data_IF_615156951993
#
_entry.id   IF_615156951993
#
_cell.length_a   1.000
_cell.length_b   1.000
_cell.length_c   1.000
_cell.angle_alpha   90.00
_cell.angle_beta   90.00
_cell.angle_gamma   90.00
#
_symmetry.space_group_name_H-M   'P 1'
#
loop_
_entity.id
_entity.type
_entity.pdbx_description
1 polymer ?
#
# COMPACT_ATOMS: atom_id res chain seq x y z
N UNK A 1 24.97 30.67 -0.32
CA UNK A 1 23.37 31.07 -0.41
C UNK A 1 23.19 29.51 -0.87
N UNK A 2 22.98 28.70 -0.20
CA UNK A 2 22.30 27.31 -0.89
C UNK A 2 21.11 27.71 -1.63
N UNK A 3 21.66 27.28 -2.86
CA UNK A 3 20.43 27.27 -3.82
C UNK A 3 18.99 26.26 -3.27
N UNK A 4 18.18 27.22 -3.21
CA UNK A 4 16.76 25.84 -2.68
C UNK A 4 16.71 24.75 -3.99
N UNK A 5 17.07 23.63 -3.84
CA UNK A 5 17.02 22.33 -4.47
C UNK A 5 15.51 22.24 -5.07
N UNK A 6 15.34 22.53 -6.27
CA UNK A 6 14.61 22.00 -7.09
C UNK A 6 13.17 21.37 -6.49
N UNK A 7 12.37 21.00 -5.47
CA UNK A 7 11.34 20.36 -5.09
C UNK A 7 10.90 20.20 -6.23
N UNK A 8 10.49 18.73 -6.48
CA UNK A 8 9.57 18.10 -7.37
C UNK A 8 8.53 18.06 -6.65
N UNK A 9 7.62 19.26 -7.55
CA UNK A 9 6.27 19.38 -6.49
C UNK A 9 5.19 18.13 -6.65
N UNK A 10 4.69 17.76 -5.35
CA UNK A 10 3.97 16.77 -5.39
C UNK A 10 2.59 16.68 -6.54
N UNK A 11 2.35 15.70 -7.42
CA UNK A 11 0.98 15.95 -8.12
C UNK A 11 -0.37 16.28 -7.75
N UNK A 12 -0.62 16.40 -6.45
CA UNK A 12 -1.78 16.63 -5.40
C UNK A 12 -1.29 16.88 -4.11
N UNK A 13 -1.72 17.90 -3.44
CA UNK A 13 -1.59 18.60 -2.21
C UNK A 13 -3.32 18.05 -1.45
N UNK A 14 -2.61 17.80 0.00
CA UNK A 14 -3.78 17.61 0.48
C UNK A 14 -4.39 19.10 1.24
N UNK A 15 -5.63 19.48 1.42
CA UNK A 15 -5.99 20.74 1.90
C UNK A 15 -6.96 20.47 3.17
N UNK A 16 -6.70 20.87 4.52
CA UNK A 16 -7.40 20.38 5.34
C UNK A 16 -8.34 21.47 5.97
N UNK A 17 -9.12 21.54 6.03
CA UNK A 17 -10.40 21.70 6.50
C UNK A 17 -10.98 21.24 8.11
N UNK A 18 -10.79 22.02 9.13
CA UNK A 18 -11.18 21.36 10.12
C UNK A 18 -12.55 22.74 11.02
N UNK A 19 -13.33 22.01 12.02
CA UNK A 19 -14.63 23.04 12.92
C UNK A 19 -15.17 22.37 13.56
N UNK A 20 -15.71 23.31 14.45
CA UNK A 20 -16.70 23.02 15.67
C UNK A 20 -17.46 22.50 14.86
N UNK A 21 -18.10 23.14 14.45
CA UNK A 21 -19.52 22.48 13.44
C UNK A 21 -19.39 23.03 12.42
N UNK A 22 -20.99 22.27 11.49
CA UNK A 22 -20.88 22.61 9.99
C UNK A 22 -20.94 23.53 9.31
N UNK A 23 -21.38 24.87 10.54
CA UNK A 23 -21.24 26.10 9.65
C UNK A 23 -20.24 26.68 10.01
N UNK A 24 -19.26 26.67 10.65
CA UNK A 24 -18.21 27.47 10.64
C UNK A 24 -17.08 26.54 9.71
N UNK A 25 -17.21 25.23 9.25
CA UNK A 25 -16.40 24.31 8.17
C UNK A 25 -17.15 25.09 6.73
N UNK A 26 -18.43 25.05 6.44
CA UNK A 26 -18.97 26.21 5.34
C UNK A 26 -18.40 27.06 5.27
N UNK A 27 -18.16 28.46 6.38
CA UNK A 27 -17.77 29.81 6.11
C UNK A 27 -16.17 29.55 5.94
N UNK A 28 -15.64 28.57 6.37
CA UNK A 28 -13.79 28.52 6.33
C UNK A 28 -13.55 28.05 4.76
N UNK A 29 -14.52 26.76 4.17
CA UNK A 29 -14.29 26.31 2.80
C UNK A 29 -14.74 27.72 1.54
N UNK A 30 -15.93 28.44 2.21
CA UNK A 30 -16.19 29.69 1.38
C UNK A 30 -14.88 30.66 1.64
N UNK A 31 -14.35 30.98 2.41
CA UNK A 31 -13.29 31.48 2.62
C UNK A 31 -11.73 31.57 1.78
N UNK A 32 -12.12 30.00 1.26
CA UNK A 32 -11.09 29.61 0.98
C UNK A 32 -10.77 29.74 -0.66
N UNK A 33 -11.84 29.71 -0.74
CA UNK A 33 -12.40 29.81 -2.47
C UNK A 33 -12.47 31.06 -2.70
N UNK A 34 -12.86 32.29 -2.00
CA UNK A 34 -12.48 33.58 -1.91
C UNK A 34 -11.15 34.03 -2.04
N UNK A 35 -10.20 33.39 -1.08
CA UNK A 35 -8.81 33.83 -1.29
C UNK A 35 -8.04 32.91 -2.31
N UNK A 36 -8.51 32.12 -3.08
CA UNK A 36 -8.05 31.35 -4.25
C UNK A 36 -8.24 32.82 -5.71
N UNK A 37 -9.81 33.05 -5.37
CA UNK A 37 -9.99 33.71 -6.68
C UNK A 37 -9.46 35.30 -6.40
N UNK A 38 -8.90 35.93 -5.42
CA UNK A 38 -8.03 36.78 -5.39
C UNK A 38 -7.13 36.59 -5.28
N UNK A 39 -6.20 35.73 -4.99
CA UNK A 39 -4.90 35.42 -5.41
C UNK A 39 -4.63 34.43 -6.07
N UNK A 40 -4.54 34.38 -7.16
CA UNK A 40 -4.81 33.03 -8.55
C UNK A 40 -3.32 32.56 -8.46
N UNK A 41 -2.40 33.38 -8.11
CA UNK A 41 -0.47 32.75 -8.39
C UNK A 41 -0.40 32.46 -6.82
N UNK A 42 -0.71 32.23 -6.27
CA UNK A 42 -0.60 31.36 -5.05
C UNK A 42 -0.59 30.22 -5.32
N UNK A 43 0.47 29.52 -5.20
CA UNK A 43 0.90 28.13 -5.25
C UNK A 43 0.14 27.09 -4.65
N UNK A 44 -0.74 25.92 -4.91
CA UNK A 44 -1.58 24.92 -4.01
C UNK A 44 -0.82 24.46 -3.11
N UNK A 45 0.41 24.16 -3.23
CA UNK A 45 1.12 23.90 -1.68
C UNK A 45 1.40 24.80 -0.70
N UNK A 46 1.37 26.12 -1.14
CA UNK A 46 1.81 27.37 -0.46
C UNK A 46 0.33 27.22 0.49
N UNK A 47 -1.17 27.19 -0.24
CA UNK A 47 -2.51 26.94 0.48
C UNK A 47 -2.27 25.82 1.45
N UNK A 48 -2.46 24.49 0.70
CA UNK A 48 -2.23 23.67 2.10
C UNK A 48 -1.47 23.54 2.80
N UNK A 49 -0.51 23.91 3.31
CA UNK A 49 0.27 24.46 4.14
C UNK A 49 -0.27 25.44 5.16
N UNK A 50 -0.94 26.59 4.25
CA UNK A 50 -1.19 27.42 5.32
C UNK A 50 -2.78 26.88 5.95
N UNK A 51 -3.68 26.42 5.41
CA UNK A 51 -4.84 25.34 5.75
C UNK A 51 -4.00 24.47 6.96
N UNK A 52 -3.05 23.40 6.89
CA UNK A 52 -2.54 22.51 7.93
C UNK A 52 -2.14 23.18 9.05
N UNK A 53 -1.42 24.65 9.07
CA UNK A 53 -1.22 25.34 10.27
C UNK A 53 -2.09 26.40 10.62
N UNK A 54 -3.17 26.07 9.95
CA UNK A 54 -4.56 26.89 10.70
C UNK A 54 -5.21 25.52 11.37
N UNK A 55 -5.05 24.24 10.91
CA UNK A 55 -5.81 23.39 11.66
C UNK A 55 -6.29 23.65 13.26
N UNK A 56 -7.43 23.77 13.40
CA UNK A 56 -7.84 23.18 14.56
C UNK A 56 -8.03 21.82 14.93
N UNK A 57 -7.88 21.48 16.02
CA UNK A 57 -8.45 19.96 16.32
C UNK A 57 -10.30 19.68 16.08
N UNK A 58 -10.72 20.48 15.52
CA UNK A 58 -12.19 20.35 15.24
C UNK A 58 -12.41 19.28 14.87
N UNK A 59 -13.62 19.06 15.39
CA UNK A 59 -15.20 17.77 15.58
C UNK A 59 -15.16 17.69 13.87
N UNK A 60 -15.61 18.66 12.87
CA UNK A 60 -16.00 18.54 11.59
C UNK A 60 -14.99 18.62 10.99
N UNK A 61 -14.49 17.65 9.99
CA UNK A 61 -13.05 17.66 9.04
C UNK A 61 -13.57 17.31 7.92
N UNK A 62 -13.10 18.02 7.11
CA UNK A 62 -12.89 17.54 5.73
C UNK A 62 -11.24 18.01 5.05
N UNK A 63 -10.98 16.68 4.21
CA UNK A 63 -9.85 16.66 3.40
C UNK A 63 -9.98 17.13 2.02
N UNK A 64 -9.55 17.45 1.18
CA UNK A 64 -9.41 17.81 -0.48
C UNK A 64 -8.12 17.06 -0.98
N UNK A 65 -7.74 15.93 -1.66
CA UNK A 65 -6.96 16.08 -2.04
C UNK A 65 -7.01 16.94 -3.78
N UNK A 66 -6.30 17.63 -4.08
CA UNK A 66 -6.43 18.94 -5.36
C UNK A 66 -5.02 18.96 -6.09
N UNK A 67 -4.96 18.85 -7.28
CA UNK A 67 -3.54 18.86 -7.71
C UNK A 67 -3.28 20.51 -8.51
N UNK A 68 -4.35 21.34 -7.97
CA UNK A 68 -3.77 22.74 -8.25
C UNK A 68 -5.48 23.60 -7.79
N UNK A 69 -5.23 24.67 -8.18
CA UNK A 69 -5.98 25.60 -7.64
C UNK A 69 -7.18 25.64 -8.04
N UNK A 70 -7.73 25.68 -9.55
CA UNK A 70 -9.34 24.94 -10.04
C UNK A 70 -9.70 23.91 -9.75
N UNK A 71 -8.70 23.16 -9.30
CA UNK A 71 -9.52 21.31 -8.47
C UNK A 71 -9.65 21.42 -7.49
N UNK A 72 -9.40 22.72 -6.17
CA UNK A 72 -9.24 23.01 -5.16
C UNK A 72 -10.54 23.63 -5.01
N UNK A 73 -10.96 24.59 -5.69
CA UNK A 73 -12.06 25.31 -6.03
C UNK A 73 -13.53 24.71 -6.32
N UNK A 74 -13.50 23.77 -7.35
CA UNK A 74 -14.12 23.01 -7.77
C UNK A 74 -14.62 22.00 -6.64
N UNK A 75 -13.51 21.02 -6.23
CA UNK A 75 -13.99 20.18 -5.18
C UNK A 75 -14.36 21.07 -3.47
N UNK A 76 -14.01 22.35 -3.21
CA UNK A 76 -14.59 22.97 -2.75
C UNK A 76 -16.21 23.17 -2.73
N UNK A 77 -16.33 23.54 -4.17
CA UNK A 77 -18.07 23.96 -4.09
C UNK A 77 -18.74 22.87 -4.36
N UNK A 78 -18.27 21.41 -4.62
CA UNK A 78 -18.92 19.86 -4.52
C UNK A 78 -19.18 19.96 -3.08
N UNK A 79 -18.20 20.17 -2.57
CA UNK A 79 -18.22 19.77 -0.90
C UNK A 79 -19.43 20.84 -0.58
N UNK A 80 -20.03 21.89 -0.61
CA UNK A 80 -20.18 22.96 -0.17
C UNK A 80 -21.80 22.95 -0.45
N UNK A 81 -21.99 22.05 -1.58
CA UNK A 81 -22.78 21.58 -2.36
C UNK A 81 -23.94 20.52 -1.49
N UNK A 82 -22.77 19.24 -0.83
CA UNK A 82 -23.02 17.91 -0.27
C UNK A 82 -23.75 18.33 0.99
N UNK A 83 -22.73 19.26 1.44
CA UNK A 83 -22.79 20.06 2.92
C UNK A 83 -24.23 20.39 3.17
N UNK A 84 -25.41 20.94 2.26
CA UNK A 84 -26.08 21.80 1.97
C UNK A 84 -27.76 20.44 1.83
N UNK A 85 -27.42 19.46 1.18
CA UNK A 85 -28.46 18.72 0.59
C UNK A 85 -28.17 17.04 1.11
N UNK A 86 -26.95 17.06 2.30
CA UNK A 86 -27.06 15.33 2.94
C UNK A 86 -26.73 15.93 4.52
N UNK A 87 -27.55 15.04 5.11
CA UNK A 87 -27.55 14.97 6.85
C UNK A 87 -26.27 13.93 6.97
N UNK A 88 -25.83 13.35 5.77
CA UNK A 88 -24.60 12.51 6.34
C UNK A 88 -23.65 12.73 6.99
N UNK A 89 -23.38 12.10 8.55
CA UNK A 89 -22.11 12.57 9.31
C UNK A 89 -20.92 11.84 8.51
N UNK A 90 -20.94 11.43 7.50
CA UNK A 90 -19.95 10.66 6.99
C UNK A 90 -19.50 10.42 4.93
N UNK A 91 -18.86 10.77 4.50
CA UNK A 91 -19.02 10.29 3.36
C UNK A 91 -17.69 10.50 2.21
N UNK A 92 -17.36 10.18 1.70
CA UNK A 92 -15.86 10.04 0.34
C UNK A 92 -16.51 10.11 -0.56
N UNK A 93 -15.66 10.34 -1.44
CA UNK A 93 -15.59 10.79 -2.86
C UNK A 93 -14.58 10.04 -3.71
N UNK A 94 -14.78 9.69 -4.98
CA UNK A 94 -13.67 9.13 -5.62
C UNK A 94 -12.95 9.62 -6.83
N UNK A 95 -12.92 11.60 -6.06
CA UNK A 95 -12.58 12.79 -6.41
C UNK A 95 -11.95 12.97 -5.30
N UNK A 96 -11.29 12.26 -4.18
CA UNK A 96 -10.35 12.32 -3.11
C UNK A 96 -10.99 13.56 -2.45
N UNK A 97 -12.27 13.64 -1.96
CA UNK A 97 -12.72 14.78 -1.13
C UNK A 97 -13.26 13.78 -0.20
N UNK A 98 -13.10 13.68 1.28
CA UNK A 98 -13.21 12.74 2.44
C UNK A 98 -13.82 13.83 3.72
N UNK A 99 -15.36 13.84 4.15
CA UNK A 99 -15.76 14.33 5.07
C UNK A 99 -16.20 13.28 6.25
N UNK A 100 -16.03 14.25 7.45
CA UNK A 100 -16.50 13.43 8.85
C UNK A 100 -16.88 14.69 9.84
N UNK A 101 -18.15 14.33 10.51
CA UNK A 101 -18.39 15.08 11.68
C UNK A 101 -17.80 14.83 12.98
N UNK A 102 -17.31 13.37 12.77
CA UNK A 102 -17.11 12.58 14.47
C UNK A 102 -15.69 11.59 13.82
N UNK A 103 -14.72 12.10 14.74
CA UNK A 103 -13.72 11.39 15.15
C UNK A 103 -13.53 9.85 15.24
N UNK A 104 -13.06 8.94 13.97
CA UNK A 104 -13.38 8.13 14.50
C UNK A 104 -12.47 7.06 16.17
N UNK A 105 -14.06 6.68 16.33
CA UNK A 105 -13.43 6.14 18.36
C UNK A 105 -12.94 4.69 17.94
N UNK A 106 -12.53 4.11 17.09
CA UNK A 106 -12.11 2.56 17.12
C UNK A 106 -10.68 2.70 16.74
N UNK A 107 -10.20 1.33 16.98
CA UNK A 107 -9.00 1.20 16.67
C UNK A 107 -8.10 1.39 15.33
N UNK A 108 -6.85 1.68 14.93
CA UNK A 108 -6.21 1.56 13.57
C UNK A 108 -5.80 0.59 13.83
N UNK A 109 -5.79 -0.38 12.80
CA UNK A 109 -4.90 -1.92 12.53
C UNK A 109 -4.23 -1.76 10.84
N UNK A 110 -2.88 -1.93 11.23
CA UNK A 110 -1.69 -1.74 10.02
C UNK A 110 -1.87 -2.80 9.62
N UNK A 111 -1.91 -3.39 8.34
CA UNK A 111 -1.86 -4.28 7.64
C UNK A 111 -0.47 -4.47 7.00
N UNK A 112 -0.22 -5.31 6.77
CA UNK A 112 1.00 -6.01 6.30
C UNK A 112 0.99 -7.25 4.86
N UNK A 113 0.88 -6.42 3.68
CA UNK A 113 0.33 -7.91 2.92
C UNK A 113 1.88 -8.73 2.85
N UNK A 114 1.37 -9.64 1.96
CA UNK A 114 2.30 -11.24 1.77
C UNK A 114 2.79 -10.65 0.33
N UNK A 115 4.08 -11.45 -0.02
CA UNK A 115 4.28 -12.12 -1.57
C UNK A 115 2.97 -11.40 -2.65
N UNK A 116 3.24 -10.93 -3.70
CA UNK A 116 2.42 -10.35 -4.64
C UNK A 116 1.99 -8.81 -4.44
N UNK A 117 2.32 -8.20 -3.36
CA UNK A 117 2.33 -6.76 -3.39
C UNK A 117 3.28 -5.90 -3.96
N UNK A 118 4.81 -6.78 -4.06
CA UNK A 118 5.93 -6.11 -4.35
C UNK A 118 5.26 -5.94 -6.35
N UNK A 119 6.34 -4.40 -6.54
CA UNK A 119 5.74 -4.23 -8.22
C UNK A 119 7.09 -3.15 -8.22
N UNK A 120 7.46 -3.16 -9.52
CA UNK A 120 8.70 -2.47 -10.41
C UNK A 120 8.52 -0.89 -10.17
N UNK A 121 9.19 -0.27 -9.48
CA UNK A 121 8.72 0.96 -8.91
C UNK A 121 8.07 1.34 -8.01
N UNK A 122 7.75 0.23 -7.15
CA UNK A 122 7.33 0.35 -6.12
C UNK A 122 7.69 1.23 -4.78
N UNK A 123 6.88 2.51 -4.14
CA UNK A 123 7.55 3.63 -3.27
C UNK A 123 8.67 4.23 -3.93
N UNK A 124 8.92 4.63 -5.18
CA UNK A 124 9.88 5.21 -5.78
C UNK A 124 9.87 6.86 -5.32
N UNK A 125 8.52 6.94 -5.48
CA UNK A 125 8.22 8.69 -5.59
C UNK A 125 8.42 9.18 -3.97
N UNK A 126 8.20 8.31 -3.25
CA UNK A 126 8.15 8.08 -1.94
C UNK A 126 9.59 7.94 -1.31
N UNK A 127 10.20 7.31 -1.81
CA UNK A 127 11.68 7.03 -1.34
C UNK A 127 12.91 8.40 -2.14
N UNK A 128 12.24 8.83 -3.00
CA UNK A 128 12.75 10.42 -3.81
C UNK A 128 12.35 11.16 -2.59
N UNK A 129 11.36 11.17 -1.47
CA UNK A 129 11.08 12.45 -0.97
C UNK A 129 11.24 12.04 0.69
N UNK A 130 11.37 11.16 1.57
CA UNK A 130 11.42 10.91 2.58
C UNK A 130 12.68 9.93 2.48
N UNK A 131 13.50 10.51 3.81
CA UNK A 131 14.29 9.41 4.28
C UNK A 131 14.11 8.36 4.82
N UNK A 132 12.92 8.04 5.63
CA UNK A 132 12.61 7.14 5.95
C UNK A 132 12.05 5.95 5.71
N UNK A 133 11.68 6.33 4.09
CA UNK A 133 11.26 4.95 2.59
C UNK A 133 12.96 4.77 2.29
N UNK A 134 13.75 5.57 1.98
CA UNK A 134 15.17 5.35 1.67
C UNK A 134 16.14 4.96 2.05
N UNK A 135 15.86 4.73 3.22
CA UNK A 135 17.10 4.13 3.91
C UNK A 135 16.70 2.74 4.35
N UNK A 136 15.36 2.28 3.98
CA UNK A 136 14.67 0.78 3.86
C UNK A 136 15.35 0.12 2.84
N UNK A 137 15.27 1.13 1.60
CA UNK A 137 15.99 0.30 0.52
C UNK A 137 17.41 0.63 0.40
N UNK A 138 18.29 1.47 1.23
CA UNK A 138 19.20 1.43 0.95
C UNK A 138 19.78 0.24 1.92
N UNK A 139 19.59 -0.25 3.18
CA UNK A 139 19.27 -1.26 3.95
C UNK A 139 19.59 -2.43 2.93
N UNK A 140 18.16 -2.34 2.10
CA UNK A 140 18.46 -3.92 1.31
C UNK A 140 19.28 -3.56 0.69
N UNK A 141 19.58 -3.00 -0.32
CA UNK A 141 20.58 -2.87 -0.97
C UNK A 141 22.12 -3.20 -0.41
N UNK A 142 22.47 -2.91 1.21
CA UNK A 142 23.41 -3.74 1.63
C UNK A 142 23.62 -4.96 2.03
N UNK A 143 22.68 -5.35 2.07
CA UNK A 143 22.27 -6.99 2.60
C UNK A 143 23.49 -7.97 1.79
N UNK A 144 23.62 -7.48 0.77
CA UNK A 144 24.85 -8.48 -0.46
C UNK A 144 25.34 -7.65 -1.24
N UNK A 145 27.03 -8.54 -1.85
CA UNK A 145 27.77 -8.30 -2.40
C UNK A 145 27.25 -8.06 -3.85
N UNK A 146 26.43 -7.75 -3.82
CA UNK A 146 26.20 -7.58 -5.26
C UNK A 146 26.48 -6.34 -6.38
N UNK A 147 27.00 -6.84 -8.18
CA UNK A 147 27.97 -5.50 -8.45
C UNK A 147 26.79 -4.49 -8.93
N UNK A 148 27.22 -3.39 -9.26
CA UNK A 148 26.27 -2.76 -9.63
C UNK A 148 25.47 -2.67 -10.95
N UNK A 149 24.20 -2.33 -10.69
CA UNK A 149 23.39 -2.87 -12.12
C UNK A 149 22.60 -4.66 -11.37
N UNK A 150 22.61 -5.35 -10.53
CA UNK A 150 22.24 -6.42 -10.62
C UNK A 150 21.78 -6.40 -8.83
N UNK A 151 21.86 -5.29 -8.05
CA UNK A 151 21.85 -5.21 -6.92
C UNK A 151 20.27 -5.53 -6.96
N UNK A 152 19.61 -5.93 -5.58
CA UNK A 152 18.31 -6.35 -5.12
C UNK A 152 17.40 -4.94 -5.26
N UNK A 153 17.57 -4.07 -5.26
CA UNK A 153 16.56 -2.67 -5.13
C UNK A 153 16.84 -2.33 -7.06
N UNK A 154 17.76 -3.10 -7.61
CA UNK A 154 17.87 -2.54 -9.18
C UNK A 154 16.37 -3.73 -9.78
N UNK A 155 16.19 -4.67 -9.08
CA UNK A 155 14.55 -5.30 -9.64
C UNK A 155 13.80 -4.09 -9.23
N UNK A 156 13.52 -3.55 -8.51
CA UNK A 156 12.58 -2.22 -7.87
C UNK A 156 12.81 -0.76 -8.61
N UNK A 157 13.53 -0.57 -9.04
CA UNK A 157 14.26 1.34 -9.62
C UNK A 157 15.13 0.85 -10.78
N UNK A 158 15.09 0.28 -11.22
CA UNK A 158 15.72 -0.22 -12.75
C UNK A 158 15.52 1.39 -13.21
N UNK A 159 16.39 1.77 -13.65
CA UNK A 159 17.54 3.08 -15.01
C UNK A 159 16.01 2.87 -16.32
N UNK A 160 15.30 3.88 -16.46
CA UNK A 160 14.29 4.18 -16.87
C UNK A 160 14.93 4.18 -18.88
N UNK A 161 16.07 4.73 -18.60
CA UNK A 161 16.70 4.41 -19.71
C UNK A 161 16.84 2.43 -20.52
N UNK A 162 17.04 2.21 -20.05
CA UNK A 162 17.20 0.19 -19.82
C UNK A 162 15.65 -0.62 -19.57
N UNK A 163 14.26 0.31 -19.36
CA UNK A 163 13.37 -0.76 -18.95
C UNK A 163 13.01 -0.42 -20.70
N UNK A 164 13.46 -1.76 -21.15
CA UNK A 164 12.52 -2.33 -22.24
C UNK A 164 11.90 -3.04 -21.94
N UNK A 165 10.53 -3.40 -22.55
CA UNK A 165 9.61 -4.74 -22.52
C UNK A 165 10.10 -5.95 -22.24
N UNK A 166 11.02 -6.41 -22.97
CA UNK A 166 12.26 -7.48 -22.72
C UNK A 166 12.88 -7.38 -21.21
N UNK A 167 12.95 -6.32 -21.13
CA UNK A 167 13.71 -6.05 -19.16
C UNK A 167 12.81 -5.94 -18.21
N UNK A 168 11.56 -5.68 -18.66
CA UNK A 168 10.72 -5.15 -17.60
C UNK A 168 9.99 -6.78 -17.42
N UNK A 169 10.17 -7.97 -18.23
CA UNK A 169 9.02 -8.83 -17.70
C UNK A 169 10.31 -10.07 -17.42
N UNK A 170 11.82 -9.65 -17.45
CA UNK A 170 12.59 -10.28 -16.81
C UNK A 170 13.02 -10.00 -15.37
N UNK A 171 12.73 -8.41 -15.18
CA UNK A 171 12.47 -8.17 -13.66
C UNK A 171 11.17 -8.51 -12.66
N UNK A 172 10.04 -9.05 -13.76
CA UNK A 172 9.25 -8.98 -13.49
C UNK A 172 9.13 -10.56 -12.94
N UNK A 173 9.65 -11.54 -13.59
CA UNK A 173 10.14 -12.76 -12.96
C UNK A 173 11.08 -12.28 -11.98
N UNK A 174 11.89 -11.63 -11.77
CA UNK A 174 12.68 -12.00 -11.05
C UNK A 174 12.42 -11.59 -9.47
N UNK A 175 11.36 -10.42 -9.80
CA UNK A 175 10.70 -9.89 -8.20
C UNK A 175 9.40 -11.18 -8.22
N UNK A 176 9.13 -12.20 -8.79
CA UNK A 176 8.40 -12.85 -8.38
C UNK A 176 9.54 -14.28 -7.99
N UNK A 177 10.10 -14.24 -8.26
CA UNK A 177 10.93 -15.13 -7.15
C UNK A 177 11.22 -14.98 -5.84
N UNK A 178 10.87 -16.07 -5.16
CA UNK A 178 10.54 -16.29 -3.04
C UNK A 178 12.01 -15.71 -2.61
N UNK A 179 13.02 -15.51 -3.04
CA UNK A 179 14.56 -14.53 -2.22
C UNK A 179 14.01 -13.15 -2.44
N UNK A 180 13.82 -12.62 -3.75
CA UNK A 180 13.52 -11.32 -4.16
C UNK A 180 12.28 -10.96 -3.45
N UNK A 181 10.78 -11.63 -3.59
CA UNK A 181 9.58 -10.78 -3.76
C UNK A 181 9.18 -10.94 -2.23
N UNK A 182 9.65 -12.10 -1.48
CA UNK A 182 9.26 -11.71 0.39
C UNK A 182 10.18 -10.50 1.05
N UNK A 183 11.39 -10.63 0.71
CA UNK A 183 12.13 -9.56 1.07
C UNK A 183 11.80 -8.29 0.14
N UNK A 184 11.43 -7.96 -0.90
CA UNK A 184 10.90 -6.84 -1.63
C UNK A 184 9.59 -6.09 -0.69
N UNK A 185 8.36 -7.27 -0.34
CA UNK A 185 7.19 -6.94 0.38
C UNK A 185 7.56 -6.84 1.97
N UNK A 186 8.75 -7.52 2.36
CA UNK A 186 9.08 -6.95 3.52
C UNK A 186 10.03 -5.44 3.83
N UNK A 187 10.86 -5.26 2.98
CA UNK A 187 11.24 -3.59 2.91
C UNK A 187 10.16 -2.73 3.00
N UNK A 188 9.62 -2.85 1.68
CA UNK A 188 8.12 -1.79 1.49
C UNK A 188 7.29 -2.04 2.57
N UNK A 189 6.95 -3.03 3.25
CA UNK A 189 6.03 -2.72 4.56
C UNK A 189 7.36 -2.09 5.78
N UNK A 190 8.13 -2.49 6.30
CA UNK A 190 8.96 -1.73 7.19
C UNK A 190 8.82 -0.16 6.99
N UNK A 191 9.43 0.20 5.16
CA UNK A 191 8.84 1.56 4.43
C UNK A 191 8.23 2.23 5.01
N UNK A 192 7.17 1.75 4.53
CA UNK A 192 5.61 2.71 4.86
C UNK A 192 5.31 2.65 6.33
N UNK A 193 5.52 1.44 7.15
CA UNK A 193 5.86 1.52 8.72
C UNK A 193 6.69 2.72 9.56
N UNK A 194 7.39 3.25 8.85
CA UNK A 194 8.38 3.75 9.35
C UNK A 194 8.03 5.37 9.25
N UNK A 195 7.35 5.74 7.51
CA UNK A 195 7.13 6.98 7.09
C UNK A 195 5.66 7.03 7.91
N UNK A 196 4.33 6.44 8.24
CA UNK A 196 3.26 6.85 9.09
C UNK A 196 3.68 6.90 9.91
N UNK A 197 4.86 6.39 10.96
CA UNK A 197 5.16 6.74 12.19
C UNK A 197 5.46 8.20 12.07
N UNK A 198 6.82 8.56 11.50
CA UNK A 198 7.01 9.62 11.50
C UNK A 198 6.47 10.80 11.33
N UNK A 199 5.28 10.28 10.54
CA UNK A 199 3.90 11.15 10.66
C UNK A 199 3.04 11.08 11.65
N UNK A 200 3.33 10.31 13.15
CA UNK A 200 2.22 10.61 13.98
C UNK A 200 1.10 9.85 13.98
N UNK A 201 1.65 8.16 13.00
CA UNK A 201 0.42 7.40 12.90
C UNK A 201 0.86 6.31 13.52
N UNK A 202 -0.01 6.05 14.79
CA UNK A 202 0.51 5.12 15.39
C UNK A 202 -0.67 3.58 15.06
N UNK A 203 -0.46 2.33 14.96
CA UNK A 203 -1.14 1.58 15.02
C UNK A 203 -1.66 0.73 16.45
N UNK A 204 -2.62 0.46 16.35
CA UNK A 204 -2.94 -0.16 18.06
C UNK A 204 -3.17 -1.81 17.79
N UNK A 205 -3.34 -1.95 16.71
CA UNK A 205 -2.87 -3.78 16.50
C UNK A 205 -2.29 -3.79 15.13
N UNK A 206 -1.67 -4.74 14.84
CA UNK A 206 -0.94 -5.42 13.87
C UNK A 206 -0.99 -6.69 13.41
N UNK A 207 -1.52 -7.14 11.94
CA UNK A 207 -1.94 -7.77 11.12
C UNK A 207 -1.32 -7.97 9.91
N UNK A 208 -0.07 -9.48 10.17
CA UNK A 208 0.24 -9.51 8.73
C UNK A 208 -0.28 -10.53 7.84
N UNK A 209 0.13 -11.11 6.77
CA UNK A 209 -0.85 -12.00 5.93
C UNK A 209 0.21 -12.59 5.22
N UNK A 210 0.86 -13.53 5.14
CA UNK A 210 1.70 -14.94 4.61
C UNK A 210 3.06 -14.15 4.91
N UNK A 211 3.99 -14.01 4.05
CA UNK A 211 5.14 -13.18 3.91
C UNK A 211 5.20 -11.75 5.01
N UNK A 212 3.98 -11.13 4.97
CA UNK A 212 3.48 -10.06 5.74
C UNK A 212 3.53 -10.23 7.57
N UNK A 213 3.07 -11.68 7.96
CA UNK A 213 3.59 -11.51 8.92
C UNK A 213 4.74 -11.15 9.69
N UNK A 214 6.39 -11.57 9.34
CA UNK A 214 7.46 -11.20 9.23
C UNK A 214 7.44 -9.71 9.70
N UNK A 215 6.83 -9.16 8.49
CA UNK A 215 6.53 -7.55 8.72
C UNK A 215 5.79 -7.28 9.95
N UNK A 216 4.75 -7.87 10.26
CA UNK A 216 4.01 -7.06 11.46
C UNK A 216 5.13 -7.57 12.39
N UNK A 217 5.58 -9.02 12.95
CA UNK A 217 6.36 -9.22 14.09
C UNK A 217 7.51 -7.97 14.03
N UNK A 218 8.50 -7.71 12.92
CA UNK A 218 9.54 -6.59 13.10
C UNK A 218 8.83 -5.30 13.00
N UNK A 219 7.64 -4.99 12.78
CA UNK A 219 7.06 -3.41 13.14
C UNK A 219 6.44 -3.43 14.52
N UNK A 220 6.17 -4.72 14.90
CA UNK A 220 5.73 -4.74 16.64
C UNK A 220 7.06 -5.05 17.75
N UNK A 221 7.88 -4.92 17.00
CA UNK A 221 9.20 -5.17 17.94
C UNK A 221 9.00 -6.76 18.84
N UNK A 222 8.43 -7.36 18.28
CA UNK A 222 8.53 -9.04 18.36
C UNK A 222 10.05 -9.80 17.86
N UNK A 223 10.27 -9.40 16.74
CA UNK A 223 11.44 -9.19 16.30
C UNK A 223 12.40 -8.01 16.43
N UNK A 224 13.50 -8.66 16.78
CA UNK A 224 14.58 -7.12 17.07
C UNK A 224 15.21 -6.28 15.46
N UNK A 225 14.43 -5.78 14.96
CA UNK A 225 14.72 -5.02 13.89
C UNK A 225 15.05 -3.57 13.95
N UNK A 226 15.22 -3.24 15.49
CA UNK A 226 15.86 -1.80 15.86
C UNK A 226 17.48 -2.61 16.21
N UNK A 227 18.14 -3.46 15.54
CA UNK A 227 19.53 -3.10 15.49
C UNK A 227 19.68 -4.00 13.81
N UNK A 228 20.37 -3.13 12.73
CA UNK A 228 20.28 -3.35 11.47
C UNK A 228 21.47 -4.72 11.19
N UNK A 229 21.69 -5.47 12.10
CA UNK A 229 23.18 -6.00 11.65
C UNK A 229 22.63 -7.71 12.12
N UNK A 230 21.22 -7.18 13.29
CA UNK A 230 20.37 -8.59 13.96
C UNK A 230 19.44 -8.73 12.28
N UNK A 231 18.75 -7.50 12.05
CA UNK A 231 17.70 -7.82 11.15
C UNK A 231 18.53 -8.36 9.46
N UNK A 232 19.52 -8.01 9.24
CA UNK A 232 20.42 -8.21 7.94
C UNK A 232 20.77 -9.94 8.28
N UNK A 233 21.11 -9.89 9.76
CA UNK A 233 21.21 -11.54 9.66
C UNK A 233 19.89 -12.32 9.69
N UNK A 234 18.60 -12.18 10.12
CA UNK A 234 17.68 -12.81 10.28
C UNK A 234 17.06 -12.54 8.91
N UNK A 235 17.25 -11.57 7.88
CA UNK A 235 17.17 -11.69 6.23
C UNK A 235 17.34 -12.72 5.65
N UNK A 236 19.05 -12.73 5.60
CA UNK A 236 19.51 -13.89 5.33
C UNK A 236 19.74 -15.02 5.56
N UNK A 237 19.40 -15.40 7.08
CA UNK A 237 19.28 -16.82 7.48
C UNK A 237 18.07 -17.12 6.63
N UNK A 238 16.57 -16.54 6.52
CA UNK A 238 15.68 -16.88 6.05
C UNK A 238 15.69 -17.08 4.57
N UNK A 239 16.26 -16.13 3.90
CA UNK A 239 16.78 -16.84 2.19
C UNK A 239 17.55 -18.23 2.29
N UNK A 240 18.16 -17.77 3.03
CA UNK A 240 19.40 -19.74 3.47
C UNK A 240 18.37 -20.99 3.41
N UNK A 241 17.24 -20.69 3.83
CA UNK A 241 16.42 -21.44 3.93
C UNK A 241 15.50 -22.06 2.54
N UNK A 242 14.68 -20.73 2.16
CA UNK A 242 13.96 -20.64 1.33
C UNK A 242 15.13 -21.81 -0.21
N UNK A 243 16.57 -20.77 -0.46
CA UNK A 243 17.69 -21.52 -1.39
C UNK A 243 17.70 -23.12 -0.85
N UNK A 244 17.91 -23.54 0.17
CA UNK A 244 17.65 -25.22 0.52
C UNK A 244 16.64 -25.86 0.07
N UNK A 245 15.33 -24.74 0.39
CA UNK A 245 14.25 -25.35 0.49
C UNK A 245 14.03 -26.02 -1.33
N UNK A 246 15.03 -24.87 -2.37
CA UNK A 246 14.80 -24.65 -3.86
C UNK A 246 15.47 -26.05 -3.91
N UNK A 247 17.00 -26.00 -3.97
CA UNK A 247 18.00 -27.11 -4.18
C UNK A 247 17.21 -28.27 -3.95
N UNK A 248 16.80 -28.77 -2.60
CA UNK A 248 15.75 -29.94 -1.89
C UNK A 248 15.41 -30.51 -2.93
N UNK A 249 14.57 -30.10 -3.78
CA UNK A 249 13.62 -30.43 -5.24
C UNK A 249 12.61 -30.90 -4.53
N UNK A 250 12.27 -30.56 -3.00
CA UNK A 250 11.12 -30.95 -2.54
C UNK A 250 10.14 -29.91 -2.42
N UNK A 251 9.96 -28.80 -3.50
CA UNK A 251 9.00 -27.97 -3.77
C UNK A 251 7.88 -28.56 -4.42
N UNK A 252 6.55 -29.18 -4.29
CA UNK A 252 5.48 -30.26 -5.21
C UNK A 252 5.32 -28.92 -6.55
N UNK A 253 5.48 -29.49 -7.66
CA UNK A 253 5.52 -29.05 -8.40
C UNK A 253 3.64 -28.60 -8.73
N UNK A 254 3.29 -27.40 -9.01
CA UNK A 254 1.09 -27.73 -8.98
C UNK A 254 1.16 -26.31 -9.29
N UNK A 255 0.25 -26.03 -9.32
CA UNK A 255 -0.79 -24.30 -9.58
C UNK A 255 -1.32 -24.05 -8.61
N UNK A 256 -1.74 -23.03 -8.10
CA UNK A 256 -2.61 -22.43 -6.87
C UNK A 256 -3.64 -21.96 -7.77
N UNK A 257 -4.76 -21.87 -7.17
CA UNK A 257 -6.08 -21.16 -7.81
C UNK A 257 -6.57 -20.07 -6.66
N UNK A 258 -6.65 -18.91 -6.51
CA UNK A 258 -7.39 -18.04 -5.68
C UNK A 258 -9.01 -18.04 -5.96
N UNK A 259 -10.05 -18.54 -4.89
CA UNK A 259 -11.57 -18.56 -5.55
C UNK A 259 -11.81 -17.54 -4.40
N UNK A 260 -12.77 -16.79 -5.00
CA UNK A 260 -13.37 -15.52 -4.52
C UNK A 260 -14.69 -15.63 -4.38
N UNK A 261 -16.27 -15.14 -4.02
CA UNK A 261 -16.95 -14.78 -3.79
C UNK A 261 -18.18 -16.21 -3.34
N UNK A 262 -17.10 -17.49 -3.31
CA UNK A 262 -18.38 -18.89 -2.63
C UNK A 262 -18.06 -19.13 -1.64
N UNK A 263 -18.31 -19.56 -0.81
CA UNK A 263 -18.67 -19.83 0.22
C UNK A 263 -17.76 -21.38 0.20
N UNK A 264 -16.64 -22.13 1.13
CA UNK A 264 -16.01 -23.48 1.77
C UNK A 264 -16.85 -24.12 0.89
N UNK A 265 -18.32 -24.48 1.24
CA UNK A 265 -18.98 -25.66 1.57
C UNK A 265 -19.39 -26.01 -0.30
N UNK A 266 -19.44 -25.04 -1.02
CA UNK A 266 -19.26 -25.15 -2.83
C UNK A 266 -18.08 -25.43 -3.46
N UNK A 267 -17.43 -24.70 -2.59
CA UNK A 267 -15.90 -25.23 -3.38
C UNK A 267 -15.70 -26.51 -2.65
N UNK A 268 -15.83 -27.61 -1.54
CA UNK A 268 -15.65 -28.40 -1.37
C UNK A 268 -16.08 -29.52 -2.12
N UNK A 269 -17.73 -29.14 -2.30
CA UNK A 269 -18.44 -29.95 -3.61
C UNK A 269 -17.66 -30.35 -4.55
N UNK A 270 -17.12 -28.97 -5.27
CA UNK A 270 -16.89 -29.18 -6.41
C UNK A 270 -15.42 -30.11 -6.38
N UNK A 271 -14.65 -30.17 -5.38
CA UNK A 271 -13.48 -30.42 -5.28
C UNK A 271 -13.79 -31.94 -4.93
N UNK A 272 -14.99 -32.70 -4.04
CA UNK A 272 -15.13 -34.08 -4.17
C UNK A 272 -15.70 -34.43 -5.55
N UNK A 273 -16.50 -33.42 -6.38
CA UNK A 273 -17.27 -33.80 -7.35
C UNK A 273 -16.57 -34.64 -8.69
N UNK A 274 -15.19 -33.57 -8.53
CA UNK A 274 -13.98 -33.81 -9.40
C UNK A 274 -12.98 -35.45 -8.86
N UNK A 275 -13.09 -35.57 -8.27
CA UNK A 275 -12.08 -36.82 -7.37
C UNK A 275 -10.93 -37.02 -7.66
N UNK A 276 -9.82 -35.90 -8.22
CA UNK A 276 -8.87 -35.44 -8.39
C UNK A 276 -7.91 -35.06 -7.21
N UNK A 277 -6.50 -34.61 -7.16
CA UNK A 277 -5.91 -34.42 -6.45
C UNK A 277 -6.00 -33.15 -5.79
N UNK A 278 -6.83 -32.32 -5.64
CA UNK A 278 -7.24 -31.12 -5.44
C UNK A 278 -7.03 -30.59 -3.60
N UNK A 279 -6.56 -29.23 -2.95
CA UNK A 279 -6.14 -29.22 -1.69
C UNK A 279 -6.65 -27.99 -1.35
N UNK A 280 -7.64 -27.49 -0.34
CA UNK A 280 -7.78 -26.20 -0.13
C UNK A 280 -6.06 -25.86 0.83
N UNK A 281 -5.27 -25.12 0.26
CA UNK A 281 -4.03 -25.06 0.65
C UNK A 281 -4.06 -23.69 1.86
N UNK A 282 -5.16 -22.72 1.38
CA UNK A 282 -5.29 -21.47 2.47
C UNK A 282 -6.70 -21.27 2.75
N UNK A 283 -7.44 -21.51 3.71
CA UNK A 283 -8.53 -20.47 4.08
C UNK A 283 -8.30 -19.35 4.54
N UNK A 284 -8.42 -18.08 3.54
CA UNK A 284 -7.92 -16.94 4.39
C UNK A 284 -9.54 -16.04 4.99
N UNK A 285 -10.52 -16.30 4.62
CA UNK A 285 -11.48 -15.78 5.19
C UNK A 285 -12.65 -16.74 4.02
N UNK A 286 -14.08 -15.90 4.98
CA UNK A 286 -15.66 -16.36 4.74
C UNK A 286 -15.74 -16.75 2.91
N UNK A 287 -15.13 -16.03 2.18
CA UNK A 287 -14.97 -16.07 1.40
C UNK A 287 -14.29 -15.83 -0.41
N UNK A 288 -13.15 -16.27 0.75
CA UNK A 288 -11.52 -16.42 -0.39
C UNK A 288 -10.88 -17.47 0.25
N UNK A 289 -10.13 -18.34 -0.46
CA UNK A 289 -9.74 -19.53 -0.34
C UNK A 289 -8.57 -19.57 -1.38
N UNK A 290 -7.62 -20.31 -1.07
CA UNK A 290 -6.60 -20.78 -1.99
C UNK A 290 -6.56 -22.62 -2.37
N UNK A 291 -6.70 -22.78 -3.42
CA UNK A 291 -6.60 -24.06 -3.81
C UNK A 291 -5.01 -24.26 -4.63
N UNK A 292 -4.66 -25.80 -4.37
CA UNK A 292 -3.44 -26.34 -4.95
C UNK A 292 -3.92 -28.02 -5.41
N UNK A 293 -2.71 -27.60 -6.23
CA UNK A 293 -3.42 -28.97 -7.46
C UNK A 293 -2.61 -29.08 -8.65
N UNK A 294 -2.13 -30.43 -9.36
CA UNK A 294 -1.28 -30.95 -10.98
C UNK A 294 -2.68 -29.36 -11.39
N UNK A 295 -2.09 -28.87 -12.91
CA UNK A 295 -2.64 -28.17 -14.04
C UNK A 295 -3.57 -28.51 -14.09
N UNK A 296 -3.78 -29.75 -14.65
CA UNK A 296 -5.01 -30.09 -15.26
C UNK A 296 -6.29 -30.08 -14.21
N UNK A 297 -5.97 -30.82 -13.43
CA UNK A 297 -7.25 -30.82 -12.17
C UNK A 297 -7.71 -28.97 -12.03
N UNK A 298 -7.01 -28.34 -11.86
CA UNK A 298 -6.82 -26.60 -11.34
C UNK A 298 -7.21 -25.95 -12.49
N UNK A 299 -7.07 -26.48 -13.58
CA UNK A 299 -8.03 -25.65 -14.97
C UNK A 299 -9.70 -26.47 -14.90
N UNK A 300 -9.85 -27.31 -14.30
CA UNK A 300 -10.96 -27.78 -14.53
C UNK A 300 -11.81 -27.65 -13.17
N UNK A 301 -11.20 -27.70 -12.14
CA UNK A 301 -12.37 -26.94 -11.13
C UNK A 301 -12.39 -25.36 -11.26
N UNK A 302 -11.37 -24.26 -11.75
CA UNK A 302 -11.52 -23.27 -12.51
C UNK A 302 -12.86 -23.00 -13.12
N UNK A 303 -12.98 -23.60 -14.44
CA UNK A 303 -13.98 -23.83 -15.06
C UNK A 303 -15.64 -23.79 -14.42
N UNK A 304 -15.31 -24.90 -13.62
CA UNK A 304 -16.47 -25.40 -12.80
C UNK A 304 -16.98 -24.29 -11.50
N UNK A 305 -15.82 -23.61 -10.96
CA UNK A 305 -16.32 -22.39 -9.72
C UNK A 305 -17.17 -21.19 -10.58
N UNK A 306 -16.64 -21.26 -12.00
CA UNK A 306 -16.77 -19.90 -12.44
C UNK A 306 -18.18 -19.45 -13.10
N UNK A 307 -18.68 -21.07 -13.26
CA UNK A 307 -19.52 -21.32 -13.60
C UNK A 307 -21.01 -20.73 -12.63
N UNK A 308 -20.86 -21.04 -10.88
CA UNK A 308 -21.25 -21.10 -10.20
C UNK A 308 -21.00 -19.23 -9.40
N UNK A 309 -20.14 -18.32 -10.25
CA UNK A 309 -19.93 -17.13 -10.20
C UNK A 309 -19.04 -16.71 -9.16
N UNK A 310 -17.72 -17.79 -9.27
CA UNK A 310 -16.47 -17.90 -8.04
C UNK A 310 -15.75 -17.11 -9.61
#
# INVERSE_FOLDING_TARGET
AVKPEKFTPWEAEICIFSADNREELTKNLKQAADFIDLYPERRIVDIAAALAAKDKEGQYRLAIIAKDNEDLTRKIEDSLRRLRKSDSARWTTKSGIVYSETRSAGKLAFLFPGEGSQYIGMLSDLAMCFDEVRQWFDFWRSLYDDPPGSTRTDVIFPPISELTEQRQSELEKRLNDMDVGSEAAFIGGQAMYALLRSLGVEPDVMVGHSSGESSALAASGAIPADNPQQLAEFIRQLNKVYQQILKDGKIPVGKLLTVGALPLTVVEKHIDALNENIVIAMDNCTNQLILYGDAGPIESIHKSLSAEGG
#
